data_IF_833621559885
#
_entry.id   IF_833621559885
#
_cell.length_a   1.000
_cell.length_b   1.000
_cell.length_c   1.000
_cell.angle_alpha   90.00
_cell.angle_beta   90.00
_cell.angle_gamma   90.00
#
_symmetry.space_group_name_H-M   'P 1'
#
loop_
_entity.id
_entity.type
_entity.pdbx_description
1 polymer ?
#
# COMPACT_ATOMS: atom_id res chain seq x y z
N UNK A 1 14.25 10.28 -4.31
CA UNK A 1 12.86 10.62 -3.68
C UNK A 1 11.88 9.33 -3.12
N UNK A 2 10.97 9.33 -2.65
CA UNK A 2 10.03 8.53 -1.43
C UNK A 2 8.68 8.58 -1.32
N UNK A 3 8.20 7.35 -1.27
CA UNK A 3 7.09 7.29 -1.13
C UNK A 3 6.66 7.48 0.38
N UNK A 4 4.85 7.45 0.31
CA UNK A 4 4.17 6.99 1.65
C UNK A 4 3.19 6.08 1.43
N UNK A 5 3.05 5.12 1.55
CA UNK A 5 2.16 4.22 1.33
C UNK A 5 1.12 3.47 2.48
N UNK A 6 0.60 2.14 1.85
CA UNK A 6 -0.24 1.84 3.28
C UNK A 6 -1.38 2.36 3.63
N UNK A 7 -1.88 2.15 4.79
CA UNK A 7 -2.88 2.83 5.06
C UNK A 7 -2.62 4.56 5.21
N UNK A 8 -1.79 5.06 5.17
CA UNK A 8 -1.63 6.76 5.17
C UNK A 8 -2.77 7.61 4.14
N UNK A 9 -2.35 6.75 2.86
CA UNK A 9 -3.22 7.61 2.30
C UNK A 9 -4.90 7.58 2.07
N UNK A 10 -5.08 6.84 2.65
CA UNK A 10 -6.40 6.62 2.61
C UNK A 10 -7.27 8.03 3.55
N UNK A 11 -7.46 8.29 4.65
CA UNK A 11 -7.95 9.42 5.21
C UNK A 11 -7.97 11.09 4.10
N UNK A 12 -6.71 10.96 3.37
CA UNK A 12 -6.46 12.08 2.34
C UNK A 12 -7.63 11.52 1.18
N UNK A 13 -8.06 10.50 1.03
CA UNK A 13 -8.65 10.21 -0.48
C UNK A 13 -9.95 10.00 0.29
N UNK A 14 -10.27 9.81 1.49
CA UNK A 14 -11.52 9.26 1.16
C UNK A 14 -12.27 10.10 2.40
N UNK A 15 -11.63 10.93 3.61
CA UNK A 15 -12.34 11.63 4.38
C UNK A 15 -12.80 10.54 5.69
N UNK A 16 -11.77 9.67 5.69
CA UNK A 16 -12.26 8.71 6.45
C UNK A 16 -11.47 9.13 7.93
N UNK A 17 -12.61 9.00 9.05
CA UNK A 17 -11.95 9.64 10.00
C UNK A 17 -11.36 8.23 10.92
N UNK A 18 -10.13 7.59 10.73
CA UNK A 18 -9.30 6.78 11.32
C UNK A 18 -7.69 7.64 11.36
N UNK A 19 -7.43 7.36 12.18
CA UNK A 19 -5.74 7.28 12.27
C UNK A 19 -4.84 6.12 12.17
N UNK A 20 -3.82 6.33 10.97
CA UNK A 20 -2.68 5.06 10.57
C UNK A 20 -2.09 4.76 11.81
N UNK A 21 -2.04 3.49 11.82
CA UNK A 21 -1.27 2.96 13.21
C UNK A 21 0.55 2.44 12.83
N UNK A 22 0.63 3.30 11.70
CA UNK A 22 2.04 2.78 11.03
C UNK A 22 2.24 3.97 9.69
N UNK A 23 3.17 4.15 9.90
CA UNK A 23 3.66 4.93 8.74
C UNK A 23 4.68 4.17 7.65
N UNK A 24 3.90 3.52 6.34
CA UNK A 24 4.87 2.93 4.98
C UNK A 24 5.46 3.92 4.30
N UNK A 25 7.11 4.46 4.41
CA UNK A 25 7.99 4.80 3.24
C UNK A 25 8.85 4.44 2.61
N UNK A 26 8.68 4.34 1.52
CA UNK A 26 9.63 3.40 0.60
C UNK A 26 10.47 4.56 0.19
N UNK A 27 11.74 3.95 -0.01
CA UNK A 27 13.21 4.72 -0.68
C UNK A 27 13.96 3.88 -1.70
N UNK A 28 14.74 5.10 -2.20
CA UNK A 28 15.60 4.65 -2.95
C UNK A 28 17.02 3.99 -1.89
N UNK A 29 17.46 3.19 -2.30
CA UNK A 29 19.14 2.95 -1.61
C UNK A 29 19.94 3.77 -1.25
N UNK A 30 20.19 4.97 -2.44
CA UNK A 30 21.01 5.74 -2.39
C UNK A 30 20.21 6.85 -1.71
N UNK A 31 18.85 6.85 -1.28
CA UNK A 31 18.80 7.98 -0.23
C UNK A 31 18.28 7.28 1.52
N UNK A 32 18.86 6.26 1.58
CA UNK A 32 18.67 5.48 2.96
C UNK A 32 19.19 5.98 3.70
N UNK A 33 20.42 5.87 3.66
CA UNK A 33 21.51 6.91 5.05
C UNK A 33 20.61 8.57 5.07
N UNK A 34 20.33 8.85 4.27
CA UNK A 34 19.82 10.38 4.30
C UNK A 34 18.48 9.98 5.07
N UNK A 35 17.70 9.42 4.57
CA UNK A 35 16.60 9.30 5.57
C UNK A 35 16.33 8.37 6.82
N UNK A 36 17.62 7.74 7.31
CA UNK A 36 17.80 7.15 8.72
C UNK A 36 17.96 8.26 9.47
N UNK A 37 19.32 8.52 8.91
CA UNK A 37 19.42 10.06 9.62
C UNK A 37 18.54 11.19 9.98
N UNK A 38 17.96 11.42 9.31
CA UNK A 38 16.61 12.25 9.53
C UNK A 38 15.50 12.14 10.55
N UNK A 39 15.13 10.32 10.37
CA UNK A 39 14.41 9.66 10.76
C UNK A 39 14.92 9.64 12.88
N UNK A 40 16.18 9.47 12.85
CA UNK A 40 16.72 8.92 13.94
C UNK A 40 17.13 10.37 14.51
N UNK A 41 17.94 11.43 13.96
CA UNK A 41 18.76 12.43 14.57
C UNK A 41 17.39 13.42 15.05
N UNK A 42 16.52 13.61 13.67
CA UNK A 42 15.84 14.98 13.69
C UNK A 42 14.81 14.22 14.29
N UNK A 43 14.16 13.44 13.69
CA UNK A 43 12.48 13.29 14.58
C UNK A 43 13.05 12.02 15.85
N UNK A 44 13.92 11.56 16.02
CA UNK A 44 14.11 10.83 17.55
C UNK A 44 13.66 9.38 17.94
N UNK A 45 13.30 8.96 16.35
CA UNK A 45 13.36 7.49 16.18
C UNK A 45 14.27 6.16 16.25
N UNK A 46 13.91 5.30 17.40
CA UNK A 46 14.85 4.21 17.43
C UNK A 46 14.69 3.46 16.43
N UNK A 47 15.77 2.75 15.63
CA UNK A 47 15.50 1.55 15.22
C UNK A 47 15.19 0.20 16.33
N UNK A 48 14.33 -0.88 15.54
CA UNK A 48 13.62 -2.00 16.49
C UNK A 48 14.19 -3.16 15.59
N UNK A 49 14.06 -4.36 16.48
CA UNK A 49 14.02 -5.57 15.78
C UNK A 49 13.05 -6.14 15.52
N UNK A 50 12.06 -6.42 14.36
CA UNK A 50 10.92 -6.97 14.38
C UNK A 50 11.04 -8.06 13.66
N UNK A 51 10.54 -9.55 14.16
CA UNK A 51 10.40 -10.79 13.78
C UNK A 51 9.54 -11.15 12.73
N UNK A 52 8.42 -9.70 12.09
CA UNK A 52 7.77 -10.00 11.04
C UNK A 52 8.32 -9.55 9.82
N UNK A 53 8.14 -10.24 9.23
CA UNK A 53 8.86 -11.10 7.68
C UNK A 53 7.47 -9.88 6.56
N UNK A 54 6.25 -9.36 6.90
CA UNK A 54 5.50 -8.99 5.97
C UNK A 54 6.29 -8.36 4.65
N UNK A 55 7.26 -7.78 4.28
CA UNK A 55 7.59 -7.12 3.65
C UNK A 55 8.92 -7.37 2.62
N UNK A 56 9.12 -9.03 2.97
CA UNK A 56 10.53 -10.19 3.11
C UNK A 56 10.10 -10.36 1.48
N UNK A 57 9.64 -10.86 0.62
CA UNK A 57 8.98 -11.02 -0.48
C UNK A 57 8.77 -10.21 -1.28
N UNK A 58 8.22 -8.87 -1.16
CA UNK A 58 7.65 -7.85 -1.71
C UNK A 58 8.92 -7.98 -2.71
N UNK A 59 8.69 -7.63 -4.45
CA UNK A 59 9.72 -7.30 -5.60
C UNK A 59 9.85 -6.52 -5.19
N UNK A 60 11.41 -5.94 -5.15
CA UNK A 60 11.98 -4.43 -5.12
C UNK A 60 12.09 -4.07 -3.83
N UNK A 61 12.23 -4.99 -2.60
CA UNK A 61 12.73 -4.34 -1.57
C UNK A 61 13.82 -5.16 -1.35
N UNK A 62 14.98 -4.54 -0.71
CA UNK A 62 16.04 -4.90 -0.40
C UNK A 62 16.54 -4.66 0.43
N UNK A 63 15.65 -3.46 1.23
CA UNK A 63 16.21 -4.07 2.70
C UNK A 63 14.72 -2.83 3.75
N UNK A 64 14.77 -3.90 5.05
CA UNK A 64 13.44 -2.79 5.44
C UNK A 64 13.72 -2.49 6.92
N UNK A 65 13.37 -1.26 7.29
CA UNK A 65 14.25 -0.98 8.41
C UNK A 65 12.78 -0.34 9.58
N UNK A 66 12.72 -0.86 10.58
CA UNK A 66 11.74 -0.78 11.57
C UNK A 66 11.84 0.49 12.70
N UNK A 67 11.06 0.99 12.58
CA UNK A 67 11.61 2.92 13.52
C UNK A 67 10.54 3.26 14.49
N UNK A 68 10.79 3.42 15.40
CA UNK A 68 9.45 3.64 16.68
C UNK A 68 10.08 4.52 17.35
N UNK A 69 8.34 5.50 17.80
CA UNK A 69 9.00 6.47 18.76
C UNK A 69 7.66 6.39 19.92
N UNK A 70 7.65 6.24 20.64
CA UNK A 70 6.12 6.18 21.67
C UNK A 70 5.47 5.32 20.69
N UNK A 71 4.35 4.94 20.89
CA UNK A 71 3.52 4.19 19.87
C UNK A 71 3.22 4.56 18.17
N UNK A 72 3.96 5.29 17.88
CA UNK A 72 4.39 5.64 16.39
C UNK A 72 5.44 4.85 15.70
N UNK A 73 4.96 4.17 14.55
CA UNK A 73 5.90 3.17 13.84
C UNK A 73 5.94 3.86 12.60
N UNK A 74 7.11 3.65 11.90
CA UNK A 74 7.75 3.75 10.87
C UNK A 74 8.29 2.49 10.25
N UNK A 75 7.74 2.23 8.91
CA UNK A 75 8.43 0.45 8.60
C UNK A 75 9.02 1.70 6.80
N UNK A 76 10.31 1.61 7.11
CA UNK A 76 11.12 1.81 6.12
C UNK A 76 11.62 0.95 4.81
N UNK A 77 11.23 0.96 3.59
CA UNK A 77 11.51 0.01 3.11
C UNK A 77 11.98 0.71 1.76
N UNK A 78 13.57 0.04 1.78
CA UNK A 78 14.55 0.45 0.57
C UNK A 78 14.65 -0.25 -0.47
N UNK A 79 14.35 0.51 -1.76
CA UNK A 79 14.30 -0.24 -2.89
C UNK A 79 15.47 -0.43 -3.74
N UNK A 80 15.66 -1.48 -3.97
CA UNK A 80 16.84 -1.67 -4.98
C UNK A 80 16.62 -1.69 -6.42
N UNK A 81 15.53 -1.17 -7.29
CA UNK A 81 15.16 -0.90 -8.42
C UNK A 81 14.53 0.87 -8.25
N UNK A 82 13.93 1.33 -9.43
CA UNK A 82 13.97 2.79 -9.58
C UNK A 82 12.26 2.61 -9.74
N UNK A 83 11.71 1.62 -9.32
CA UNK A 83 10.28 1.25 -8.96
C UNK A 83 9.91 0.87 -7.76
N UNK A 84 10.20 2.28 -7.05
CA UNK A 84 9.27 1.81 -5.68
C UNK A 84 7.56 1.70 -6.06
N UNK A 85 6.83 1.99 -6.96
CA UNK A 85 5.55 1.68 -7.16
C UNK A 85 4.90 0.49 -7.32
N UNK A 86 6.42 -0.62 -8.28
CA UNK A 86 5.95 -2.10 -8.08
C UNK A 86 5.78 -2.56 -6.73
N UNK A 87 6.47 -2.43 -5.54
CA UNK A 87 6.12 -2.92 -4.79
C UNK A 87 4.31 -2.64 -3.61
N UNK A 88 3.92 -1.45 -4.21
CA UNK A 88 2.74 -0.82 -3.75
C UNK A 88 1.45 -1.58 -4.49
N UNK A 89 1.71 -1.98 -5.72
CA UNK A 89 0.79 -2.79 -6.46
C UNK A 89 0.89 -4.26 -6.19
N UNK A 90 2.27 -4.62 -5.51
CA UNK A 90 1.44 -5.98 -5.21
C UNK A 90 1.10 -5.98 -3.56
N UNK A 91 0.21 -4.93 -3.15
CA UNK A 91 -0.66 -5.04 -1.84
C UNK A 91 -1.94 -6.13 -2.35
N UNK A 92 -2.35 -6.54 -1.40
CA UNK A 92 -3.11 -7.46 -0.83
C UNK A 92 -4.77 -6.90 -1.52
N UNK A 93 -4.64 -6.06 -1.60
CA UNK A 93 -5.81 -5.48 -2.50
C UNK A 93 -5.56 -3.51 -3.26
N UNK A 94 -7.02 -3.27 -3.99
CA UNK A 94 -6.80 -1.77 -4.57
C UNK A 94 -6.51 -0.70 -3.64
N UNK A 95 -7.58 -0.79 -2.60
CA UNK A 95 -7.57 0.48 -1.64
C UNK A 95 -6.22 0.61 -1.06
N UNK A 96 -5.41 -0.27 -0.85
CA UNK A 96 -3.82 0.50 -0.60
C UNK A 96 -2.93 0.66 -1.35
N UNK A 97 -3.12 0.38 -2.57
CA UNK A 97 -2.47 0.96 -3.89
C UNK A 97 -2.51 2.43 -4.30
N UNK A 98 -2.55 2.91 -3.21
CA UNK A 98 -1.80 4.37 -3.38
C UNK A 98 -1.11 4.96 -2.82
N UNK A 99 -0.24 5.93 -3.08
CA UNK A 99 0.54 6.27 -2.33
C UNK A 99 0.74 8.26 -2.71
N UNK A 100 1.55 8.77 -1.79
CA UNK A 100 2.10 10.32 -1.28
C UNK A 100 3.54 10.65 -1.74
N UNK A 101 3.49 11.20 -2.87
CA UNK A 101 4.81 11.75 -3.36
C UNK A 101 5.40 12.79 -3.20
N UNK A 102 6.40 13.53 -3.13
CA UNK A 102 6.93 15.37 -3.02
C UNK A 102 5.66 15.67 -4.08
N UNK A 103 5.64 15.15 -5.48
CA UNK A 103 4.60 15.79 -6.20
C UNK A 103 3.34 15.74 -6.43
N UNK A 104 2.25 15.03 -4.74
CA UNK A 104 1.14 14.89 -5.36
C UNK A 104 0.84 13.54 -4.77
N UNK A 105 -0.69 13.22 -4.60
CA UNK A 105 -1.11 11.82 -4.27
C UNK A 105 -1.81 11.15 -5.41
N UNK A 106 -0.92 10.00 -5.48
CA UNK A 106 -1.48 8.96 -6.66
C UNK A 106 -2.68 7.97 -6.22
N UNK A 107 -3.50 7.79 -6.84
CA UNK A 107 -4.33 6.89 -6.80
C UNK A 107 -4.67 5.97 -7.89
N UNK A 108 -4.30 4.70 -7.69
CA UNK A 108 -4.47 3.43 -9.05
C UNK A 108 -5.65 3.23 -8.97
N UNK A 109 -6.65 3.09 -8.49
CA UNK A 109 -8.09 2.95 -8.42
C UNK A 109 -8.85 3.66 -8.54
N UNK A 110 -9.09 4.85 -8.52
CA UNK A 110 -9.82 6.35 -8.50
C UNK A 110 -11.27 5.91 -8.16
N UNK A 111 -11.82 5.35 -9.09
CA UNK A 111 -13.46 4.81 -9.00
C UNK A 111 -13.69 4.12 -7.84
N UNK A 112 -12.69 3.45 -7.37
CA UNK A 112 -12.90 2.20 -6.54
C UNK A 112 -12.74 2.82 -5.14
N UNK A 113 -11.49 3.49 -5.12
CA UNK A 113 -11.50 3.74 -3.74
C UNK A 113 -12.35 5.26 -3.60
N UNK A 114 -12.37 6.30 -4.05
CA UNK A 114 -12.80 6.93 -3.90
C UNK A 114 -14.39 6.87 -3.14
N UNK A 115 -14.93 5.85 -3.73
CA UNK A 115 -16.63 5.00 -3.46
C UNK A 115 -15.96 4.41 -2.42
N UNK A 116 -15.19 3.85 -1.47
CA UNK A 116 -15.04 3.49 -0.55
C UNK A 116 -15.29 1.81 -1.07
N UNK A 117 -14.76 1.31 -1.81
CA UNK A 117 -14.91 0.11 -2.22
C UNK A 117 -13.57 -0.51 -3.08
N UNK A 118 -12.97 -1.79 -2.25
CA UNK A 118 -11.96 -2.49 -3.16
C UNK A 118 -12.18 -4.11 -3.79
N UNK A 119 -11.18 -4.23 -4.41
CA UNK A 119 -11.15 -5.40 -4.88
C UNK A 119 -9.74 -6.36 -4.69
N UNK A 120 -9.58 -7.83 -3.90
CA UNK A 120 -8.46 -8.19 -4.02
C UNK A 120 -7.76 -8.17 -5.34
N UNK A 121 -6.66 -7.98 -4.46
CA UNK A 121 -5.29 -8.40 -5.68
C UNK A 121 -5.11 -9.63 -5.99
N UNK A 122 -5.04 -10.39 -7.22
CA UNK A 122 -5.01 -11.75 -7.49
C UNK A 122 -3.74 -12.64 -7.23
N UNK A 123 -2.79 -11.77 -7.07
CA UNK A 123 -1.10 -11.85 -6.46
C UNK A 123 -1.25 -12.53 -5.24
N UNK A 124 -2.11 -11.93 -4.53
CA UNK A 124 -2.65 -11.67 -2.79
C UNK A 124 -3.28 -13.46 -2.57
N UNK A 125 -3.82 -13.85 -3.31
CA UNK A 125 -4.99 -14.76 -3.08
C UNK A 125 -4.15 -16.43 -3.56
N UNK A 126 -2.59 -15.76 -4.20
CA UNK A 126 -1.48 -17.51 -5.10
C UNK A 126 -1.63 -18.23 -3.98
N UNK A 127 -0.69 -17.65 -2.79
CA UNK A 127 -0.66 -18.50 -1.79
C UNK A 127 -1.39 -19.05 -0.18
N UNK A 128 -1.59 -19.65 0.67
CA UNK A 128 -2.55 -19.79 2.11
C UNK A 128 -2.22 -18.38 3.26
N UNK A 129 -0.44 -18.62 2.70
CA UNK A 129 -0.23 -17.01 3.77
C UNK A 129 -0.33 -15.70 3.73
N UNK A 130 -0.94 -15.30 1.90
CA UNK A 130 -0.99 -14.29 1.78
C UNK A 130 -2.20 -13.97 1.57
N UNK A 131 -3.52 -15.14 1.45
CA UNK A 131 -4.82 -15.39 1.34
C UNK A 131 -5.04 -14.46 3.07
N UNK A 132 -4.44 -15.46 4.13
CA UNK A 132 -4.86 -15.04 5.51
C UNK A 132 -4.84 -13.44 5.88
N UNK A 133 -3.73 -13.06 4.89
CA UNK A 133 -2.99 -11.52 4.84
C UNK A 133 -4.07 -10.95 4.26
N UNK A 134 -4.42 -11.06 3.06
CA UNK A 134 -5.71 -10.35 2.56
C UNK A 134 -6.99 -10.14 2.78
N UNK A 135 -7.42 -10.91 3.79
CA UNK A 135 -8.67 -11.78 4.49
C UNK A 135 -8.64 -10.57 5.66
N UNK A 136 -7.61 -10.74 6.70
CA UNK A 136 -7.37 -9.84 7.66
C UNK A 136 -7.64 -8.22 7.17
N UNK A 137 -6.46 -7.83 6.30
CA UNK A 137 -6.23 -6.48 5.65
C UNK A 137 -8.38 -6.45 5.47
N UNK A 138 -8.79 -6.92 4.63
CA UNK A 138 -10.61 -7.24 4.69
C UNK A 138 -11.19 -6.66 5.42
N UNK A 139 -11.01 -7.33 6.66
CA UNK A 139 -11.77 -7.37 8.10
C UNK A 139 -11.45 -6.06 8.73
N UNK A 140 -10.00 -5.66 8.81
CA UNK A 140 -9.36 -4.47 8.92
C UNK A 140 -10.35 -3.37 8.34
N UNK A 141 -10.09 -3.39 7.05
CA UNK A 141 -10.65 -1.85 6.42
C UNK A 141 -12.19 -1.77 5.88
N UNK A 142 -12.73 -3.03 6.36
CA UNK A 142 -14.42 -3.38 6.37
C UNK A 142 -14.92 -2.88 7.39
N UNK A 143 -14.24 -2.50 8.40
CA UNK A 143 -14.31 -2.02 9.95
C UNK A 143 -14.53 -0.76 10.00
N UNK A 144 -13.56 0.00 8.78
CA UNK A 144 -13.26 1.34 8.68
C UNK A 144 -14.75 1.93 7.21
N UNK A 145 -15.74 0.76 6.89
CA UNK A 145 -16.68 1.73 5.72
C UNK A 145 -16.26 0.73 4.33
N UNK A 146 -15.18 0.12 4.34
CA UNK A 146 -14.72 -0.16 2.71
C UNK A 146 -15.29 -1.39 2.70
N UNK A 147 -16.00 -1.02 1.34
CA UNK A 147 -17.10 -2.49 0.63
C UNK A 147 -15.72 -3.82 -0.11
N UNK A 148 -15.17 -5.11 0.69
CA UNK A 148 -14.34 -5.38 -0.22
C UNK A 148 -14.67 -6.49 -1.18
N UNK A 149 -14.29 -6.86 -2.11
CA UNK A 149 -14.55 -8.05 -2.88
C UNK A 149 -14.00 -8.45 -3.09
N UNK A 150 -13.81 -9.91 -3.88
CA UNK A 150 -12.98 -10.88 -4.18
C UNK A 150 -12.59 -10.52 -5.74
N UNK A 151 -13.82 -10.23 -6.48
CA UNK A 151 -13.87 -9.97 -7.64
C UNK A 151 -14.46 -8.47 -7.91
N UNK A 152 -14.11 -7.80 -9.14
CA UNK A 152 -14.91 -6.49 -9.28
C UNK A 152 -16.24 -6.55 -9.73
N UNK A 153 -16.44 -7.67 -10.56
CA UNK A 153 -17.94 -8.05 -10.85
C UNK A 153 -19.04 -8.26 -9.52
N UNK A 154 -18.18 -8.53 -8.05
CA UNK A 154 -19.07 -8.30 -7.22
C UNK A 154 -19.52 -7.39 -6.88
N UNK A 155 -18.67 -6.10 -7.01
CA UNK A 155 -19.77 -5.03 -7.26
C UNK A 155 -20.51 -4.83 -7.99
N UNK A 156 -21.66 -4.47 -7.78
CA UNK A 156 -23.32 -4.38 -8.82
C UNK A 156 -22.83 -3.08 -9.88
N UNK A 157 -21.88 -1.92 -9.46
CA UNK A 157 -21.59 -1.24 -11.03
C UNK A 157 -20.72 -1.77 -11.39
N UNK A 158 -19.97 -2.61 -11.59
CA UNK A 158 -19.06 -3.18 -12.16
C UNK A 158 -19.23 -4.63 -12.69
N UNK A 159 -20.71 -4.93 -12.59
CA UNK A 159 -21.00 -6.93 -12.91
C UNK A 159 -20.81 -6.62 -14.55
N UNK A 160 -21.13 -5.98 -15.16
CA UNK A 160 -20.35 -6.20 -16.72
C UNK A 160 -19.35 -5.47 -17.18
N UNK A 161 -18.38 -5.26 -16.66
CA UNK A 161 -17.10 -4.83 -16.79
C UNK A 161 -16.60 -5.68 -17.86
N UNK A 162 -16.12 -5.37 -18.20
CA UNK A 162 -15.14 -5.96 -19.69
C UNK A 162 -13.37 -6.33 -18.87
N UNK A 163 -13.33 -7.05 -18.42
CA UNK A 163 -11.91 -8.06 -17.57
C UNK A 163 -10.25 -7.43 -18.80
N UNK A 164 -10.04 -6.55 -18.48
CA UNK A 164 -8.61 -6.19 -19.10
C UNK A 164 -8.62 -4.92 -19.56
N UNK A 165 -9.94 -4.50 -19.97
CA UNK A 165 -10.19 -3.25 -20.63
C UNK A 165 -10.55 -2.06 -19.87
N UNK A 166 -11.32 -2.29 -18.72
CA UNK A 166 -12.19 -1.56 -17.70
C UNK A 166 -10.53 -0.70 -17.00
N UNK A 167 -10.83 0.47 -16.47
CA UNK A 167 -9.62 1.13 -15.06
C UNK A 167 -9.70 0.74 -14.67
N UNK A 168 -11.45 0.46 -13.87
CA UNK A 168 -10.94 -0.29 -12.40
C UNK A 168 -10.57 -1.49 -12.27
N UNK A 169 -10.57 -2.08 -13.50
CA UNK A 169 -9.95 -3.77 -13.60
C UNK A 169 -9.03 -4.10 -12.91
N UNK A 170 -8.68 -4.78 -12.25
CA UNK A 170 -7.10 -4.94 -11.70
C UNK A 170 -6.21 -5.69 -12.78
N UNK A 171 -6.77 -6.64 -13.69
CA UNK A 171 -6.18 -6.95 -15.02
C UNK A 171 -6.08 -6.43 -16.01
N UNK A 172 -6.43 -5.20 -15.94
CA UNK A 172 -6.11 -3.90 -16.94
C UNK A 172 -4.27 -3.73 -16.42
N UNK A 173 -3.74 -3.81 -17.59
CA UNK A 173 -2.23 -3.40 -17.96
C UNK A 173 -2.30 -1.74 -17.87
N UNK A 174 -1.81 -0.87 -17.10
CA UNK A 174 -2.08 0.52 -17.28
C UNK A 174 -0.69 1.11 -17.15
N UNK A 175 -0.45 1.86 -18.11
CA UNK A 175 0.95 2.77 -17.72
C UNK A 175 0.58 4.25 -17.66
N UNK A 176 1.84 4.64 -16.63
CA UNK A 176 1.87 6.23 -16.07
C UNK A 176 1.26 7.39 -16.74
N UNK A 177 1.04 7.12 -18.19
CA UNK A 177 0.22 8.02 -19.08
C UNK A 177 -1.13 7.82 -19.59
N UNK A 178 -1.75 6.45 -19.27
CA UNK A 178 -2.85 6.42 -19.50
C UNK A 178 -3.99 7.09 -18.93
#
# INVERSE_FOLDING_TARGET
>A
GGFVSGSTPLPVLLDLNFEPNDLDVYVFDFDEDRTLVLLKQVFNFATVHMTDNTYQDMAGISRTHWLKKGENVINLMVMSSGNAAAAIFQFHSTIVMNYISGWGVFCAYPELTLNGKSVANPSALATERERKRALYCFDKYGERGIDHRGKLSDHKAWSSHACGSDPSCPMTLRALHD
#
